data_IF_090284774789
#
_entry.id   IF_090284774789
#
_cell.length_a   1.000
_cell.length_b   1.000
_cell.length_c   1.000
_cell.angle_alpha   90.00
_cell.angle_beta   90.00
_cell.angle_gamma   90.00
#
_symmetry.space_group_name_H-M   'P 1'
#
loop_
_entity.id
_entity.type
_entity.pdbx_description
1 polymer ?
#
# COMPACT_ATOMS: atom_id res chain seq x y z
N UNK A 1 -19.24 -3.09 -15.70
CA UNK A 1 -18.07 -2.61 -16.29
C UNK A 1 -17.55 -2.73 -14.50
N UNK A 2 -16.05 -3.21 -14.34
CA UNK A 2 -15.55 -3.75 -12.97
C UNK A 2 -15.22 -2.78 -12.32
N UNK A 3 -15.67 -2.86 -11.29
CA UNK A 3 -14.99 -1.45 -10.21
C UNK A 3 -13.36 -1.95 -10.32
N UNK A 4 -12.50 -1.08 -10.40
CA UNK A 4 -10.69 -1.12 -9.85
C UNK A 4 -10.59 -0.68 -8.51
N UNK A 5 -10.06 -0.99 -7.83
CA UNK A 5 -9.53 -0.60 -7.04
C UNK A 5 -7.84 -0.92 -6.55
N UNK A 6 -7.35 0.40 -6.13
CA UNK A 6 -5.95 0.02 -5.52
C UNK A 6 -5.84 0.63 -4.16
N UNK A 7 -4.71 -0.85 -3.54
CA UNK A 7 -4.61 -0.78 -1.82
C UNK A 7 -3.44 -0.86 -1.89
N UNK A 8 -2.90 0.18 -1.48
CA UNK A 8 -1.32 0.31 -1.15
C UNK A 8 -1.28 -0.25 0.15
N UNK A 9 -0.02 -0.74 0.29
CA UNK A 9 0.12 -2.32 1.31
C UNK A 9 1.52 -1.85 0.98
N UNK A 10 1.70 -1.51 2.80
CA UNK A 10 3.36 -1.78 3.33
C UNK A 10 3.26 -3.11 4.51
N UNK A 11 2.87 -4.01 4.54
CA UNK A 11 2.67 -4.84 5.32
C UNK A 11 2.32 -4.80 6.86
N UNK A 12 1.71 -3.77 6.98
CA UNK A 12 1.46 -2.87 8.30
C UNK A 12 0.00 -3.48 8.70
N UNK A 13 -0.52 -4.13 9.81
CA UNK A 13 -1.95 -4.24 10.05
C UNK A 13 -3.02 -3.50 9.55
N UNK A 14 -2.61 -1.56 9.35
CA UNK A 14 -3.19 -0.97 9.33
C UNK A 14 -3.83 -1.45 7.49
N UNK A 15 -2.71 -1.61 6.54
CA UNK A 15 -2.67 -1.73 5.49
C UNK A 15 -3.60 -3.53 5.36
N UNK A 16 -3.77 -4.51 6.03
CA UNK A 16 -3.85 -5.37 5.97
C UNK A 16 -5.46 -5.19 6.25
N UNK A 17 -6.06 -4.60 7.37
CA UNK A 17 -7.12 -3.71 7.51
C UNK A 17 -8.01 -3.27 6.26
N UNK A 18 -7.50 -2.87 5.45
CA UNK A 18 -7.78 -1.97 4.51
C UNK A 18 -8.02 -2.63 3.20
N UNK A 19 -7.16 -3.64 3.17
CA UNK A 19 -7.68 -4.96 1.93
C UNK A 19 -8.57 -6.04 2.66
N UNK A 20 -8.97 -6.30 3.87
CA UNK A 20 -9.79 -7.19 4.41
C UNK A 20 -10.96 -6.52 4.21
N UNK A 21 -11.13 -5.06 4.49
CA UNK A 21 -12.36 -4.29 4.30
C UNK A 21 -12.90 -3.70 2.62
N UNK A 22 -11.89 -4.05 1.98
CA UNK A 22 -11.97 -3.76 0.55
C UNK A 22 -12.66 -4.85 -0.13
N UNK A 23 -11.85 -6.26 0.23
CA UNK A 23 -12.56 -7.51 -0.56
C UNK A 23 -13.99 -7.48 0.03
N UNK A 24 -14.08 -7.33 1.34
CA UNK A 24 -15.56 -7.69 2.18
C UNK A 24 -16.43 -7.10 1.29
N UNK A 25 -16.63 -5.76 0.85
CA UNK A 25 -17.20 -4.12 0.59
C UNK A 25 -17.38 -4.39 -0.92
N UNK A 26 -16.50 -4.91 -1.51
CA UNK A 26 -16.38 -4.77 -2.80
C UNK A 26 -16.53 -6.00 -3.53
N UNK A 27 -17.18 -6.85 -3.58
CA UNK A 27 -16.86 -8.55 -3.83
C UNK A 27 -17.07 -8.19 -5.48
N UNK A 28 -16.41 -9.12 -6.33
CA UNK A 28 -16.14 -8.71 -7.56
C UNK A 28 -15.26 -7.31 -8.25
N UNK A 29 -14.88 -6.42 -7.08
CA UNK A 29 -13.71 -5.30 -8.09
C UNK A 29 -12.58 -6.08 -8.47
N UNK A 30 -12.27 -5.62 -9.39
CA UNK A 30 -10.42 -5.52 -9.64
C UNK A 30 -9.36 -5.16 -8.58
N UNK A 31 -9.07 -5.73 -7.71
CA UNK A 31 -8.02 -5.44 -6.68
C UNK A 31 -6.78 -5.46 -6.81
N UNK A 32 -5.70 -4.49 -6.97
CA UNK A 32 -4.76 -4.29 -7.35
C UNK A 32 -3.59 -4.02 -5.72
N UNK A 33 -3.11 -4.87 -5.23
CA UNK A 33 -1.98 -4.67 -4.29
C UNK A 33 -0.58 -3.46 -4.54
N UNK A 34 -0.59 -2.50 -4.24
CA UNK A 34 0.40 -1.39 -4.61
C UNK A 34 1.23 -1.78 -3.67
N UNK A 35 2.63 -1.93 -3.45
CA UNK A 35 3.94 -1.77 -2.34
C UNK A 35 4.65 -0.43 -3.32
N UNK A 36 5.37 0.24 -2.43
CA UNK A 36 6.39 1.49 -3.33
C UNK A 36 7.26 1.59 -2.50
N UNK A 37 8.50 1.20 -3.06
CA UNK A 37 9.71 1.62 -2.40
C UNK A 37 9.70 2.83 -2.41
N UNK A 38 10.39 3.30 -1.33
CA UNK A 38 10.78 4.57 -0.63
C UNK A 38 12.76 4.27 -1.38
N UNK A 39 13.06 5.51 -2.29
CA UNK A 39 14.25 5.68 -2.81
C UNK A 39 15.41 5.67 -1.20
N UNK A 40 14.28 6.65 -0.31
CA UNK A 40 15.55 6.90 0.60
C UNK A 40 15.97 5.44 1.66
N UNK A 41 15.01 4.69 1.94
CA UNK A 41 15.20 3.41 2.49
C UNK A 41 16.12 2.32 2.08
N UNK A 42 16.44 3.00 0.34
CA UNK A 42 17.68 1.65 -0.17
C UNK A 42 18.84 2.56 0.19
N UNK A 43 18.92 3.84 0.40
CA UNK A 43 20.08 4.78 0.53
C UNK A 43 20.40 4.67 1.92
N UNK A 44 20.00 4.48 2.59
CA UNK A 44 19.97 4.35 4.02
C UNK A 44 20.95 3.03 4.50
N UNK A 45 20.02 1.47 3.90
CA UNK A 45 21.39 0.33 3.73
C UNK A 45 22.28 0.61 3.24
N UNK A 46 23.14 1.18 2.49
CA UNK A 46 24.05 1.41 1.89
C UNK A 46 25.06 2.94 2.54
N UNK A 47 25.67 2.50 3.76
CA UNK A 47 25.94 3.51 4.49
C UNK A 47 27.17 4.63 3.90
N UNK A 48 27.66 4.55 2.80
CA UNK A 48 28.26 5.00 2.11
C UNK A 48 28.41 5.60 0.26
N UNK A 49 28.33 7.25 0.67
CA UNK A 49 28.10 8.22 -0.91
C UNK A 49 29.01 7.96 -2.04
N UNK A 50 29.66 6.93 -1.99
CA UNK A 50 30.46 6.61 -3.42
C UNK A 50 29.67 5.32 -4.07
N UNK A 51 28.63 5.71 -4.16
CA UNK A 51 27.90 4.89 -4.92
C UNK A 51 28.18 4.32 -6.34
N UNK A 52 28.93 2.99 -6.79
CA UNK A 52 29.06 2.73 -7.68
C UNK A 52 27.79 2.88 -8.51
N UNK A 53 26.85 3.02 -9.55
CA UNK A 53 25.58 3.32 -10.43
C UNK A 53 24.98 1.94 -10.19
N UNK A 54 26.07 0.76 -10.54
CA UNK A 54 25.64 -0.73 -10.81
C UNK A 54 25.01 -1.48 -8.96
N UNK A 55 25.75 -0.74 -8.06
CA UNK A 55 25.44 -1.60 -6.53
C UNK A 55 23.74 -0.72 -6.15
N UNK A 56 24.21 0.78 -6.99
CA UNK A 56 22.19 1.15 -6.92
C UNK A 56 21.34 0.85 -7.26
N UNK A 57 21.54 -0.04 -8.25
CA UNK A 57 20.42 -0.62 -9.32
C UNK A 57 20.08 -1.96 -8.83
N UNK A 58 21.31 -2.86 -8.16
CA UNK A 58 21.17 -4.27 -7.46
C UNK A 58 20.26 -4.13 -6.35
N UNK A 59 20.52 -3.26 -5.61
CA UNK A 59 19.66 -2.90 -4.17
C UNK A 59 18.30 -3.09 -4.78
N UNK A 60 18.16 -1.87 -5.34
CA UNK A 60 16.62 -1.19 -5.84
C UNK A 60 15.94 -3.03 -6.56
N UNK A 61 16.67 -3.51 -7.55
CA UNK A 61 16.38 -4.65 -7.76
C UNK A 61 16.00 -5.47 -6.78
N UNK A 62 16.87 -6.14 -6.10
CA UNK A 62 16.55 -6.92 -4.66
C UNK A 62 15.31 -6.35 -3.61
N UNK A 63 15.34 -5.26 -3.83
CA UNK A 63 14.10 -4.23 -2.82
C UNK A 63 13.09 -4.54 -3.84
N UNK A 64 12.57 -4.91 -4.68
CA UNK A 64 11.65 -4.67 -5.82
C UNK A 64 11.49 -6.05 -5.88
N UNK A 65 11.90 -7.38 -5.83
CA UNK A 65 12.25 -8.56 -5.85
C UNK A 65 11.02 -9.21 -4.00
N UNK A 66 11.92 -8.61 -3.76
CA UNK A 66 11.60 -8.74 -2.04
C UNK A 66 10.20 -7.91 -1.79
N UNK A 67 9.62 -7.33 -2.35
CA UNK A 67 8.51 -7.03 -2.42
C UNK A 67 7.70 -7.59 -3.24
N UNK A 68 7.57 -7.58 -4.00
CA UNK A 68 7.12 -8.64 -5.18
C UNK A 68 6.57 -10.07 -4.58
N UNK A 69 7.51 -10.78 -3.83
CA UNK A 69 7.65 -11.91 -2.90
C UNK A 69 6.44 -11.79 -2.14
N UNK A 70 6.47 -10.11 -1.34
CA UNK A 70 5.88 -10.37 0.16
C UNK A 70 4.45 -9.88 -0.34
N UNK A 71 4.11 -9.32 -1.29
CA UNK A 71 2.75 -9.05 -1.91
C UNK A 71 2.34 -10.33 -2.63
N UNK A 72 2.89 -11.22 -2.92
CA UNK A 72 2.39 -12.65 -3.18
C UNK A 72 1.83 -13.61 -2.21
N UNK A 73 2.29 -12.84 -1.21
CA UNK A 73 1.22 -13.79 -0.16
C UNK A 73 0.29 -12.84 0.26
N UNK A 74 0.08 -12.31 0.08
CA UNK A 74 -1.37 -11.42 0.28
C UNK A 74 -1.62 -11.58 -0.72
N UNK A 75 -1.60 -11.69 -1.92
CA UNK A 75 -2.52 -11.72 -3.06
C UNK A 75 -3.42 -13.01 -3.21
N UNK A 76 -5.03 -12.82 -3.43
CA UNK A 76 -5.88 -13.92 -3.54
C UNK A 76 -6.42 -13.98 -5.00
N UNK A 77 -6.16 -14.97 -5.26
CA UNK A 77 -7.26 -15.23 -6.62
C UNK A 77 -6.39 -14.63 -7.79
N UNK A 78 -7.61 -13.45 -8.55
CA UNK A 78 -7.28 -12.72 -9.86
C UNK A 78 -7.08 -11.71 -9.50
N UNK A 79 -6.54 -11.16 -7.59
CA UNK A 79 -5.98 -9.77 -7.62
C UNK A 79 -4.60 -9.89 -8.16
N UNK A 80 -4.74 -8.49 -8.80
CA UNK A 80 -3.15 -8.17 -9.23
C UNK A 80 -2.14 -7.46 -8.13
N UNK A 81 -0.98 -7.43 -8.66
CA UNK A 81 -0.15 -6.80 -7.79
C UNK A 81 0.55 -5.84 -8.66
N UNK A 82 1.33 -4.85 -8.19
CA UNK A 82 2.49 -3.84 -8.89
C UNK A 82 3.66 -3.18 -7.66
N UNK A 83 4.48 -2.96 -7.95
CA UNK A 83 5.93 -2.42 -7.67
C UNK A 83 5.86 -1.12 -7.84
N UNK A 84 6.16 0.02 -7.49
CA UNK A 84 6.54 1.01 -7.63
C UNK A 84 7.62 1.59 -6.46
N UNK A 85 8.55 2.82 -7.36
CA UNK A 85 9.55 3.21 -6.53
C UNK A 85 9.21 4.51 -6.78
N UNK A 86 9.46 5.65 -5.27
CA UNK A 86 9.10 7.14 -5.54
C UNK A 86 9.00 7.02 -3.69
N UNK A 87 8.84 8.66 -4.24
CA UNK A 87 7.58 9.26 -2.52
C UNK A 87 6.50 8.62 -3.05
N UNK A 88 5.80 7.85 -1.66
CA UNK A 88 5.08 7.06 -1.19
C UNK A 88 3.28 8.10 -1.77
N UNK A 89 2.92 9.04 -1.13
CA UNK A 89 1.77 9.51 -1.72
C UNK A 89 1.70 10.34 -3.63
N UNK A 90 2.79 10.54 -3.45
CA UNK A 90 2.89 11.34 -5.31
C UNK A 90 2.96 9.43 -6.06
N UNK A 91 3.11 8.88 -6.12
CA UNK A 91 3.67 7.17 -6.42
C UNK A 91 1.92 6.72 -6.70
N UNK A 92 1.53 6.60 -5.20
CA UNK A 92 0.18 5.76 -5.27
C UNK A 92 -0.92 6.80 -6.07
N UNK A 93 -0.94 8.16 -6.22
CA UNK A 93 -1.55 8.76 -6.86
C UNK A 93 -1.53 8.71 -8.58
N UNK A 94 0.08 8.68 -8.81
CA UNK A 94 0.32 8.48 -10.28
C UNK A 94 -0.40 6.59 -10.62
N UNK A 95 0.00 5.83 -9.70
CA UNK A 95 -0.27 4.56 -10.16
C UNK A 95 -1.99 4.29 -10.60
N UNK A 96 -2.46 5.29 -9.29
CA UNK A 96 -4.50 5.14 -9.55
C UNK A 96 -4.53 5.80 -10.76
N UNK A 97 -3.97 6.79 -11.27
CA UNK A 97 -4.15 7.54 -12.82
C UNK A 97 -3.55 6.49 -13.68
N UNK A 98 -2.58 6.42 -13.62
CA UNK A 98 -1.92 5.09 -14.80
C UNK A 98 -2.70 3.77 -14.93
N UNK A 99 -3.40 3.03 -13.98
CA UNK A 99 -4.17 1.69 -13.64
C UNK A 99 -5.84 2.29 -13.96
N UNK A 100 -5.76 3.95 -14.04
CA UNK A 100 -7.77 4.03 -14.42
C UNK A 100 -8.22 3.22 -13.07
N UNK A 101 -7.64 3.38 -11.74
CA UNK A 101 -8.49 3.08 -10.27
C UNK A 101 -9.58 4.08 -10.25
N UNK A 102 -10.77 3.22 -9.80
CA UNK A 102 -12.01 3.94 -9.91
C UNK A 102 -11.84 4.08 -7.88
N UNK A 103 -11.07 3.76 -7.22
CA UNK A 103 -11.21 3.81 -5.53
C UNK A 103 -9.50 3.36 -4.86
N UNK A 104 -9.25 4.30 -4.26
CA UNK A 104 -8.26 4.11 -3.52
C UNK A 104 -8.38 3.55 -2.06
N UNK A 105 -7.97 2.48 -1.52
CA UNK A 105 -8.35 1.97 -0.11
C UNK A 105 -7.24 2.07 0.62
N UNK A 106 -7.01 3.23 2.02
CA UNK A 106 -5.85 3.23 2.57
C UNK A 106 -6.37 2.91 3.84
N UNK A 107 -5.09 2.15 4.98
CA UNK A 107 -5.46 1.99 6.08
C UNK A 107 -4.78 3.15 6.95
N UNK A 108 -5.18 3.59 8.28
CA UNK A 108 -4.94 4.12 8.98
C UNK A 108 -4.46 3.86 10.20
N UNK A 109 -3.39 4.19 11.01
CA UNK A 109 -3.04 3.63 12.42
C UNK A 109 -3.67 4.50 13.58
N UNK A 110 -4.40 5.21 13.30
CA UNK A 110 -4.63 6.46 14.15
C UNK A 110 -6.18 5.97 14.75
N UNK A 111 -6.40 5.53 15.65
CA UNK A 111 -7.39 5.33 16.69
C UNK A 111 -8.40 6.42 17.01
N UNK A 112 -7.73 7.84 17.44
CA UNK A 112 -8.04 9.05 17.56
C UNK A 112 -8.15 9.81 16.33
N UNK A 113 -9.50 9.84 15.73
CA UNK A 113 -9.57 11.44 14.68
C UNK A 113 -8.94 12.02 14.20
N UNK A 114 -9.50 12.62 13.21
CA UNK A 114 -8.59 13.69 12.23
C UNK A 114 -7.29 14.26 12.67
N UNK A 115 -7.38 14.96 13.91
CA UNK A 115 -6.05 15.15 13.83
C UNK A 115 -4.90 14.98 14.04
N UNK A 116 -4.72 13.56 14.41
CA UNK A 116 -3.20 13.16 14.45
C UNK A 116 -3.48 12.60 12.81
N UNK A 117 -4.38 12.57 11.48
CA UNK A 117 -4.33 12.35 10.58
C UNK A 117 -3.64 13.23 9.29
N UNK A 118 -3.48 14.45 10.15
CA UNK A 118 -3.66 15.73 9.54
C UNK A 118 -1.81 15.89 9.58
N UNK A 119 -0.85 14.96 9.58
CA UNK A 119 -0.08 15.59 10.27
C UNK A 119 1.30 14.85 9.12
N UNK A 120 1.05 14.93 7.84
CA UNK A 120 2.47 14.84 7.11
C UNK A 120 2.25 13.18 6.46
N UNK A 121 1.34 12.61 6.86
CA UNK A 121 1.29 11.30 5.83
C UNK A 121 0.57 11.61 4.51
N UNK A 122 0.93 10.09 3.80
CA UNK A 122 0.48 9.94 2.60
C UNK A 122 -0.64 9.83 2.35
N UNK A 123 -2.02 9.73 3.19
CA UNK A 123 -3.10 9.14 3.77
C UNK A 123 -3.74 10.89 3.42
N UNK A 124 -3.24 11.39 3.99
CA UNK A 124 -3.57 12.68 4.04
C UNK A 124 -3.28 13.41 2.90
N UNK A 125 -2.23 13.49 2.22
CA UNK A 125 -1.71 14.26 0.75
C UNK A 125 -2.52 13.59 0.13
N UNK A 126 -2.94 12.46 -0.16
CA UNK A 126 -3.82 11.37 -1.25
C UNK A 126 -5.32 12.22 -0.87
N UNK A 127 -5.91 12.48 0.59
CA UNK A 127 -7.06 12.85 0.58
C UNK A 127 -7.42 14.55 -0.32
N UNK A 128 -6.17 15.39 -0.32
CA UNK A 128 -6.22 16.38 -0.53
C UNK A 128 -6.00 16.65 -1.94
N UNK A 129 -4.57 15.98 -2.58
CA UNK A 129 -4.57 15.87 -3.95
C UNK A 129 -4.88 14.89 -5.30
N UNK A 130 -5.25 13.61 -4.51
CA UNK A 130 -5.69 12.45 -5.88
C UNK A 130 -6.90 12.71 -5.99
N UNK A 131 -7.17 12.31 -7.60
CA UNK A 131 -8.41 12.34 -8.17
C UNK A 131 -10.05 11.60 -8.14
N UNK A 132 -8.73 10.12 -7.38
CA UNK A 132 -9.95 9.25 -6.87
C UNK A 132 -10.47 9.11 -5.48
N UNK A 133 -11.72 8.53 -5.37
CA UNK A 133 -12.12 8.53 -3.66
C UNK A 133 -11.56 8.01 -3.24
N UNK A 134 -11.22 8.10 -2.01
CA UNK A 134 -10.12 7.66 -0.49
C UNK A 134 -11.12 7.41 -0.29
N UNK A 135 -10.87 5.67 0.27
CA UNK A 135 -11.43 4.54 1.47
C UNK A 135 -10.50 4.78 2.26
N UNK A 136 -11.12 5.41 3.43
CA UNK A 136 -10.09 5.64 4.82
C UNK A 136 -10.10 4.46 5.60
N UNK A 137 -9.96 3.33 5.98
CA UNK A 137 -9.45 2.44 7.05
C UNK A 137 -9.07 2.91 8.44
N UNK A 138 -9.71 2.95 9.24
CA UNK A 138 -9.70 3.27 10.42
C UNK A 138 -8.97 1.82 11.36
N UNK A 139 -7.97 2.60 12.44
CA UNK A 139 -7.27 1.22 13.42
C UNK A 139 -8.75 0.70 14.25
N UNK A 140 -9.60 0.12 13.67
CA UNK A 140 -10.74 -0.50 14.49
C UNK A 140 -11.04 -2.21 14.45
N UNK A 141 -11.83 -2.34 15.43
CA UNK A 141 -12.00 -3.80 15.50
C UNK A 141 -12.91 -4.43 14.37
N UNK A 142 -12.72 -5.54 13.33
CA UNK A 142 -13.38 -6.04 11.86
C UNK A 142 -14.12 -6.62 12.67
N UNK A 143 -15.24 -6.62 11.80
CA UNK A 143 -16.34 -7.51 11.88
C UNK A 143 -16.11 -9.06 11.67
N UNK A 144 -16.62 -10.37 12.02
CA UNK A 144 -15.65 -11.21 11.76
C UNK A 144 -16.13 -11.87 10.25
N UNK A 145 -16.77 -11.33 9.56
CA UNK A 145 -16.67 -11.71 8.09
C UNK A 145 -15.42 -10.61 7.09
N UNK A 146 -14.99 -9.59 8.17
CA UNK A 146 -14.41 -9.00 7.35
C UNK A 146 -12.90 -9.62 7.83
N UNK A 147 -12.69 -10.26 9.01
CA UNK A 147 -11.34 -10.91 9.49
C UNK A 147 -10.84 -12.17 8.76
N UNK A 148 -12.31 -12.43 7.59
CA UNK A 148 -11.79 -13.78 6.97
C UNK A 148 -11.24 -13.37 5.83
N UNK A 149 -11.18 -12.00 5.46
CA UNK A 149 -10.41 -11.32 3.75
C UNK A 149 -8.78 -11.19 4.36
N UNK A 150 -8.73 -10.96 6.04
CA UNK A 150 -7.39 -10.58 6.05
C UNK A 150 -6.11 -11.65 5.69
N UNK A 151 -5.38 -10.96 5.03
CA UNK A 151 -4.21 -11.49 4.76
C UNK A 151 -3.06 -11.93 5.82
N UNK A 152 -2.64 -13.34 5.77
CA UNK A 152 -1.28 -13.49 6.69
C UNK A 152 -0.37 -12.38 7.18
N UNK A 153 -0.51 -11.79 8.44
CA UNK A 153 -0.01 -10.57 8.78
C UNK A 153 1.01 -11.19 9.39
N UNK A 154 2.36 -11.15 9.02
CA UNK A 154 3.53 -12.24 10.05
C UNK A 154 3.75 -11.28 11.18
N UNK A 155 4.47 -12.27 12.05
CA UNK A 155 4.58 -11.64 13.38
C UNK A 155 5.89 -10.62 13.73
N UNK A 156 5.44 -9.82 12.84
CA UNK A 156 6.52 -8.43 13.05
C UNK A 156 5.59 -7.43 13.55
N UNK A 157 5.96 -6.92 14.94
CA UNK A 157 5.44 -5.90 15.49
C UNK A 157 6.14 -4.72 14.72
N UNK A 158 4.92 -3.68 14.55
CA UNK A 158 5.26 -2.53 14.09
C UNK A 158 5.72 -2.11 14.94
#
# INVERSE_FOLDING_TARGET
MQQRILVPVNFTTASARALAVTRAYHPGAVIRLLYVVNPSDIASATANPVINPTHARDERSKAEDEASRRLATWQRGDEEQAVAVGSPAETISEQAKQWKADLIAMGTRSRTGFQQFLHGSATEWLVRHADQPILVVHDVDLAEEQKRHLPPVGDNPA
#
